data_IF_288847078884
#
_entry.id   IF_288847078884
#
_cell.length_a   1.000
_cell.length_b   1.000
_cell.length_c   1.000
_cell.angle_alpha   90.00
_cell.angle_beta   90.00
_cell.angle_gamma   90.00
#
_symmetry.space_group_name_H-M   'P 1'
#
loop_
_entity.id
_entity.type
_entity.pdbx_description
1 polymer ?
#
# COMPACT_ATOMS: atom_id res chain seq x y z
N UNK A 1 16.85 -33.77 0.33
CA UNK A 1 16.93 -34.69 -0.59
C UNK A 1 16.78 -36.13 -0.41
N UNK A 2 17.46 -36.79 0.85
CA UNK A 2 17.77 -38.34 1.32
C UNK A 2 16.21 -38.83 0.90
N UNK A 3 15.04 -38.68 1.07
CA UNK A 3 13.78 -38.86 0.89
C UNK A 3 12.95 -39.12 -0.67
N UNK A 4 13.73 -38.40 -1.32
CA UNK A 4 13.12 -38.36 -2.84
C UNK A 4 14.08 -39.29 -3.42
N UNK A 5 15.48 -38.98 -3.55
CA UNK A 5 16.24 -40.25 -3.90
C UNK A 5 15.72 -42.20 -3.38
N UNK A 6 15.41 -41.93 -1.70
CA UNK A 6 15.02 -43.17 -1.65
C UNK A 6 13.58 -43.83 -2.03
N UNK A 7 12.69 -42.57 -2.22
CA UNK A 7 11.68 -43.08 -3.20
C UNK A 7 12.04 -43.53 -4.57
N UNK A 8 12.72 -42.95 -5.44
CA UNK A 8 13.11 -43.06 -6.43
C UNK A 8 13.65 -45.01 -6.72
N UNK A 9 14.66 -44.81 -5.72
CA UNK A 9 15.29 -46.18 -5.23
C UNK A 9 14.60 -47.69 -5.36
N UNK A 10 13.52 -46.85 -4.17
CA UNK A 10 12.73 -48.00 -3.48
C UNK A 10 11.57 -48.32 -4.47
N UNK A 11 11.12 -47.44 -5.55
CA UNK A 11 10.54 -47.92 -6.54
C UNK A 11 10.87 -48.81 -7.81
N UNK A 12 12.12 -48.34 -8.33
CA UNK A 12 12.86 -49.15 -8.78
C UNK A 12 13.65 -50.41 -8.90
N UNK A 13 13.76 -50.87 -7.10
CA UNK A 13 14.06 -51.93 -6.77
C UNK A 13 12.84 -52.23 -6.81
N UNK A 14 11.63 -52.55 -6.28
CA UNK A 14 10.37 -53.19 -6.50
C UNK A 14 9.75 -53.66 -7.79
N UNK A 15 9.67 -52.47 -8.55
CA UNK A 15 9.87 -52.75 -9.97
C UNK A 15 11.03 -53.90 -10.78
N UNK A 16 12.59 -53.54 -10.46
CA UNK A 16 12.98 -54.75 -10.70
C UNK A 16 12.93 -56.01 -10.22
N UNK A 17 11.88 -56.07 -9.32
CA UNK A 17 11.96 -57.45 -8.54
C UNK A 17 10.88 -57.99 -9.03
N UNK A 18 9.92 -57.36 -9.13
CA UNK A 18 8.42 -58.14 -10.00
C UNK A 18 9.36 -58.81 -11.34
N UNK A 19 9.78 -58.10 -12.18
CA UNK A 19 10.27 -58.27 -13.54
C UNK A 19 11.51 -59.04 -13.54
N UNK A 20 12.24 -59.34 -12.37
CA UNK A 20 13.36 -60.50 -11.90
C UNK A 20 12.49 -61.72 -11.92
N UNK A 21 11.27 -61.59 -11.17
CA UNK A 21 10.36 -62.97 -10.65
C UNK A 21 9.69 -63.43 -11.51
N UNK A 22 9.07 -62.64 -12.71
CA UNK A 22 8.27 -63.01 -13.75
C UNK A 22 9.59 -63.80 -14.69
N UNK A 23 10.71 -63.13 -15.06
CA UNK A 23 11.25 -63.56 -15.87
C UNK A 23 11.91 -64.94 -15.85
N UNK A 24 12.07 -65.54 -14.16
CA UNK A 24 12.95 -66.08 -13.40
C UNK A 24 11.62 -67.48 -13.40
N UNK A 25 11.03 -67.28 -13.22
CA UNK A 25 9.71 -68.85 -13.49
C UNK A 25 9.20 -68.52 -14.77
N UNK A 26 8.91 -67.48 -15.76
CA UNK A 26 9.18 -67.89 -17.31
C UNK A 26 10.03 -69.11 -17.80
N UNK A 27 11.79 -68.41 -17.28
CA UNK A 27 12.68 -69.03 -17.47
C UNK A 27 12.72 -70.54 -16.86
N UNK A 28 12.11 -70.74 -15.53
CA UNK A 28 12.15 -72.06 -14.98
C UNK A 28 11.15 -73.19 -15.61
N UNK A 29 10.25 -72.63 -15.59
CA UNK A 29 9.33 -73.56 -16.46
C UNK A 29 9.69 -73.51 -18.52
N UNK A 30 10.29 -72.69 -18.77
CA UNK A 30 10.99 -73.42 -19.79
C UNK A 30 12.17 -74.40 -20.20
N UNK A 31 12.60 -74.31 -18.95
CA UNK A 31 14.02 -75.50 -18.59
C UNK A 31 13.04 -76.69 -17.96
N UNK A 32 12.32 -76.77 -17.37
CA UNK A 32 11.12 -77.74 -17.43
C UNK A 32 11.02 -78.84 -18.12
N UNK A 33 10.40 -78.06 -19.87
CA UNK A 33 10.16 -78.76 -20.82
C UNK A 33 11.29 -79.25 -21.59
N UNK A 34 12.53 -78.44 -21.28
CA UNK A 34 13.48 -79.17 -22.57
C UNK A 34 14.81 -79.64 -21.68
N UNK A 35 15.21 -79.48 -20.50
CA UNK A 35 16.08 -80.78 -19.78
C UNK A 35 16.25 -80.10 -18.16
N UNK A 36 16.65 -80.85 -17.67
CA UNK A 36 16.80 -81.36 -15.83
C UNK A 36 17.08 -79.48 -15.58
N UNK A 37 16.45 -79.32 -14.40
CA UNK A 37 16.50 -78.29 -13.66
C UNK A 37 17.70 -77.69 -13.20
N UNK A 38 18.67 -76.42 -13.70
CA UNK A 38 20.12 -76.76 -13.00
C UNK A 38 19.52 -75.22 -12.18
N UNK A 39 19.72 -75.10 -11.02
CA UNK A 39 19.27 -74.34 -9.98
C UNK A 39 20.51 -73.15 -10.18
N UNK A 40 21.46 -73.70 -10.08
CA UNK A 40 22.59 -72.58 -9.70
C UNK A 40 22.59 -71.83 -11.38
N UNK A 41 22.27 -71.91 -12.28
CA UNK A 41 22.34 -71.08 -13.78
C UNK A 41 20.49 -70.67 -13.32
N UNK A 42 19.68 -71.08 -12.85
CA UNK A 42 18.54 -69.73 -12.43
C UNK A 42 19.01 -69.00 -11.52
N UNK A 43 19.55 -69.36 -10.70
CA UNK A 43 20.07 -67.92 -9.66
C UNK A 43 20.44 -66.74 -10.44
N UNK A 44 21.92 -67.48 -11.47
CA UNK A 44 22.97 -66.43 -11.97
C UNK A 44 21.82 -65.34 -12.92
N UNK A 45 20.82 -66.05 -13.58
CA UNK A 45 20.26 -65.37 -14.48
C UNK A 45 19.14 -64.52 -13.54
N UNK A 46 18.80 -64.94 -12.23
CA UNK A 46 18.12 -63.74 -11.77
C UNK A 46 18.79 -62.72 -10.94
N UNK A 47 20.03 -63.02 -10.66
CA UNK A 47 20.80 -61.93 -10.63
C UNK A 47 21.01 -61.01 -11.45
N UNK A 48 21.64 -61.22 -12.49
CA UNK A 48 22.19 -60.34 -13.59
C UNK A 48 20.70 -59.89 -14.52
N UNK A 49 19.58 -60.29 -14.35
CA UNK A 49 18.33 -60.01 -15.11
C UNK A 49 18.11 -58.92 -13.79
N UNK A 50 18.10 -58.79 -12.37
CA UNK A 50 17.74 -57.74 -11.49
C UNK A 50 18.26 -56.52 -11.52
N UNK A 51 19.68 -56.56 -11.93
CA UNK A 51 20.74 -55.37 -11.66
C UNK A 51 20.67 -55.09 -13.03
N UNK A 52 20.21 -55.52 -14.60
CA UNK A 52 20.06 -54.81 -15.09
C UNK A 52 18.89 -53.85 -15.34
N UNK A 53 17.83 -54.83 -14.94
CA UNK A 53 16.59 -53.96 -14.88
C UNK A 53 16.50 -52.79 -13.65
N UNK A 54 17.17 -53.05 -12.94
CA UNK A 54 17.11 -51.92 -11.55
C UNK A 54 17.87 -50.55 -12.68
N UNK A 55 19.00 -50.83 -13.22
CA UNK A 55 19.80 -49.71 -13.36
C UNK A 55 18.96 -48.98 -14.45
N UNK A 56 18.49 -49.79 -16.04
CA UNK A 56 17.63 -49.26 -16.79
C UNK A 56 15.95 -48.43 -16.47
N UNK A 57 15.52 -48.59 -15.37
CA UNK A 57 14.42 -48.42 -14.65
C UNK A 57 14.92 -46.82 -14.15
N UNK A 58 16.34 -46.70 -12.60
CA UNK A 58 16.59 -45.85 -12.39
C UNK A 58 16.63 -44.96 -13.22
N UNK A 59 17.83 -44.95 -14.30
CA UNK A 59 18.27 -44.20 -15.32
C UNK A 59 16.95 -43.47 -15.75
N UNK A 60 15.90 -44.11 -16.28
CA UNK A 60 14.92 -43.93 -16.85
C UNK A 60 14.34 -43.01 -16.02
N UNK A 61 13.88 -43.27 -14.78
CA UNK A 61 13.03 -42.41 -14.08
C UNK A 61 13.27 -40.76 -13.34
N UNK A 62 14.90 -41.13 -13.33
CA UNK A 62 15.54 -40.02 -13.15
C UNK A 62 15.79 -38.74 -14.47
N UNK A 63 15.66 -39.77 -15.52
CA UNK A 63 15.79 -38.77 -17.17
C UNK A 63 14.24 -37.96 -17.12
N UNK A 64 13.17 -38.99 -16.75
CA UNK A 64 12.02 -38.47 -16.77
C UNK A 64 11.59 -37.28 -16.04
N UNK A 65 11.89 -36.95 -14.69
CA UNK A 65 11.77 -36.47 -13.49
C UNK A 65 12.37 -34.81 -14.31
N UNK A 66 13.53 -35.25 -14.29
CA UNK A 66 14.64 -34.36 -15.06
C UNK A 66 14.04 -33.48 -16.16
N UNK A 67 13.57 -33.75 -17.17
CA UNK A 67 12.64 -33.40 -18.77
C UNK A 67 11.63 -32.61 -17.84
N UNK A 68 10.82 -33.33 -16.76
CA UNK A 68 9.50 -32.63 -16.75
C UNK A 68 9.98 -31.40 -15.75
N UNK A 69 10.77 -31.43 -14.89
CA UNK A 69 11.41 -30.64 -14.00
C UNK A 69 11.81 -28.69 -15.28
N UNK A 70 13.03 -29.64 -15.71
CA UNK A 70 13.23 -28.76 -17.03
C UNK A 70 11.71 -28.05 -18.00
N UNK A 71 11.34 -28.73 -18.13
CA UNK A 71 9.97 -28.36 -19.25
C UNK A 71 9.18 -27.22 -18.37
N UNK A 72 8.81 -27.34 -17.22
CA UNK A 72 7.99 -26.85 -16.07
C UNK A 72 8.82 -25.14 -16.11
N UNK A 73 10.17 -25.30 -15.91
CA UNK A 73 11.11 -24.06 -15.74
C UNK A 73 11.47 -23.37 -17.21
N UNK A 74 11.32 -23.75 -18.28
CA UNK A 74 11.11 -23.61 -19.45
C UNK A 74 10.04 -22.95 -19.98
N UNK A 75 8.69 -23.49 -19.63
CA UNK A 75 7.43 -22.72 -19.63
C UNK A 75 7.12 -21.91 -18.91
N UNK A 76 7.33 -21.47 -17.60
CA UNK A 76 7.98 -20.32 -16.98
C UNK A 76 8.48 -19.05 -17.26
N UNK A 77 9.79 -19.75 -17.50
CA UNK A 77 10.68 -18.44 -18.12
C UNK A 77 10.10 -17.94 -18.84
N UNK A 78 9.40 -18.42 -20.39
CA UNK A 78 8.46 -18.22 -21.18
C UNK A 78 7.63 -17.08 -20.73
N UNK A 79 7.21 -17.02 -19.91
CA UNK A 79 6.28 -16.43 -19.54
C UNK A 79 7.11 -14.70 -18.63
N UNK A 80 8.12 -15.07 -18.90
CA UNK A 80 9.10 -13.51 -18.14
C UNK A 80 10.42 -13.52 -19.26
N UNK A 81 10.55 -13.86 -20.42
CA UNK A 81 11.17 -13.56 -21.81
C UNK A 81 11.96 -11.79 -21.78
N UNK A 82 11.59 -11.24 -21.02
CA UNK A 82 12.23 -9.43 -20.80
C UNK A 82 13.24 -9.54 -19.68
N UNK A 83 13.24 -10.39 -18.96
CA UNK A 83 13.83 -10.03 -17.16
C UNK A 83 14.99 -11.03 -16.92
N UNK A 84 16.14 -11.88 -17.12
CA UNK A 84 16.77 -12.91 -16.66
C UNK A 84 17.57 -13.30 -17.83
N UNK A 85 18.86 -13.19 -17.47
CA UNK A 85 20.26 -13.35 -17.67
C UNK A 85 19.97 -14.48 -18.31
N UNK A 86 20.87 -15.24 -19.10
CA UNK A 86 20.96 -17.23 -19.33
C UNK A 86 22.22 -17.05 -18.45
N UNK A 87 21.82 -17.26 -17.30
CA UNK A 87 22.91 -17.90 -16.04
C UNK A 87 22.96 -19.41 -15.95
N UNK A 88 24.20 -19.82 -16.40
CA UNK A 88 24.45 -21.39 -16.06
C UNK A 88 23.15 -22.41 -15.37
N UNK A 89 22.77 -22.95 -16.71
CA UNK A 89 21.66 -24.79 -16.38
C UNK A 89 22.91 -25.75 -15.39
N UNK A 90 22.89 -25.40 -14.06
CA UNK A 90 23.51 -26.26 -13.44
C UNK A 90 23.11 -27.80 -13.47
N UNK A 91 24.18 -28.44 -13.84
CA UNK A 91 23.41 -30.04 -13.68
C UNK A 91 22.93 -30.52 -12.73
N UNK A 92 22.66 -29.98 -11.45
CA UNK A 92 22.64 -30.48 -9.93
C UNK A 92 20.83 -29.84 -9.45
N UNK A 93 20.45 -31.18 -9.60
CA UNK A 93 18.70 -31.31 -9.21
C UNK A 93 18.61 -30.39 -8.09
N UNK A 94 19.90 -30.41 -7.39
CA UNK A 94 19.05 -29.41 -5.63
C UNK A 94 18.87 -28.46 -6.70
N UNK A 95 20.22 -27.85 -6.97
CA UNK A 95 20.50 -26.23 -7.18
C UNK A 95 18.85 -25.72 -8.20
N UNK A 96 19.03 -26.73 -9.10
CA UNK A 96 17.22 -26.45 -10.37
C UNK A 96 16.40 -26.08 -8.95
N UNK A 97 15.81 -26.91 -7.82
CA UNK A 97 14.88 -27.38 -7.32
C UNK A 97 14.88 -25.80 -6.42
N UNK A 98 16.04 -25.09 -5.78
CA UNK A 98 16.17 -24.29 -5.18
C UNK A 98 15.90 -22.61 -5.66
N UNK A 99 16.12 -23.04 -7.09
CA UNK A 99 16.32 -21.47 -7.55
C UNK A 99 14.68 -21.41 -8.28
N UNK A 100 13.49 -22.47 -8.31
CA UNK A 100 12.11 -22.54 -8.74
C UNK A 100 11.15 -22.34 -7.66
N UNK A 101 12.29 -22.83 -6.24
CA UNK A 101 11.46 -22.30 -5.18
C UNK A 101 11.13 -21.06 -5.13
N UNK A 102 12.74 -20.25 -5.15
CA UNK A 102 13.04 -18.76 -4.69
C UNK A 102 12.14 -18.50 -5.80
N UNK A 103 11.94 -18.67 -7.05
CA UNK A 103 11.63 -18.08 -8.07
C UNK A 103 9.98 -18.06 -7.87
N UNK A 104 9.40 -18.73 -7.07
CA UNK A 104 7.60 -19.04 -6.65
C UNK A 104 7.58 -18.40 -5.49
N UNK A 105 8.71 -17.93 -4.77
CA UNK A 105 8.63 -17.20 -3.77
C UNK A 105 8.51 -15.48 -3.98
N UNK A 106 9.21 -15.50 -4.91
CA UNK A 106 9.23 -13.81 -5.47
C UNK A 106 8.01 -13.61 -5.98
N UNK A 107 7.89 -14.17 -6.93
CA UNK A 107 6.56 -14.25 -7.84
C UNK A 107 5.44 -13.87 -6.75
N UNK A 108 5.49 -14.94 -5.63
CA UNK A 108 3.83 -14.57 -4.82
C UNK A 108 3.88 -13.43 -4.35
N UNK A 109 4.95 -13.09 -3.96
CA UNK A 109 5.16 -11.40 -2.80
C UNK A 109 4.89 -10.75 -3.93
N UNK A 110 5.43 -10.72 -5.30
CA UNK A 110 5.08 -9.46 -6.59
C UNK A 110 3.95 -9.77 -6.31
N UNK A 111 3.19 -10.86 -6.61
CA UNK A 111 1.42 -10.81 -7.13
C UNK A 111 0.53 -10.39 -5.68
N UNK A 112 1.08 -10.52 -4.54
CA UNK A 112 0.62 -10.09 -3.13
C UNK A 112 0.91 -8.83 -3.11
N UNK A 113 1.79 -8.18 -3.86
CA UNK A 113 1.97 -6.65 -3.82
C UNK A 113 0.96 -6.10 -5.10
N UNK A 114 0.90 -6.60 -5.94
CA UNK A 114 0.09 -6.28 -7.16
C UNK A 114 -1.63 -6.41 -6.19
N UNK A 115 -1.77 -7.03 -6.04
CA UNK A 115 -3.12 -7.61 -5.67
C UNK A 115 -3.53 -6.37 -4.02
N UNK A 116 -2.39 -6.42 -3.68
CA UNK A 116 -3.29 -4.97 -2.46
C UNK A 116 -2.93 -3.75 -3.30
N UNK A 117 -2.30 -3.14 -3.99
CA UNK A 117 -2.07 -2.54 -4.94
C UNK A 117 -3.66 -1.92 -5.61
N UNK A 118 -3.98 -3.27 -6.44
CA UNK A 118 -5.31 -3.03 -7.13
C UNK A 118 -6.54 -3.16 -6.27
N UNK A 119 -6.76 -3.81 -5.09
CA UNK A 119 -7.28 -3.39 -3.72
C UNK A 119 -7.41 -1.90 -3.41
N UNK A 120 -6.50 -1.43 -3.14
CA UNK A 120 -6.08 0.14 -2.64
C UNK A 120 -6.95 1.04 -4.01
N UNK A 121 -6.39 0.65 -5.13
CA UNK A 121 -6.98 1.42 -6.31
C UNK A 121 -8.55 1.48 -6.62
N UNK A 122 -9.19 0.35 -6.25
CA UNK A 122 -10.77 0.05 -6.11
C UNK A 122 -11.39 0.95 -4.89
N UNK A 123 -10.91 0.63 -3.91
CA UNK A 123 -11.18 1.22 -3.03
C UNK A 123 -11.18 2.96 -2.40
N UNK A 124 -9.73 3.05 -3.92
CA UNK A 124 -10.12 4.78 -3.70
C UNK A 124 -10.57 5.55 -4.83
N UNK A 125 -11.37 4.85 -6.07
CA UNK A 125 -11.94 4.98 -6.94
C UNK A 125 -13.48 4.83 -6.28
N UNK A 126 -13.78 3.79 -5.40
CA UNK A 126 -15.35 4.01 -4.15
C UNK A 126 -15.07 5.09 -4.03
N UNK A 127 -14.40 5.49 -2.80
CA UNK A 127 -14.36 6.42 -1.89
C UNK A 127 -14.48 7.78 -2.77
N UNK A 128 -14.04 8.50 -4.05
CA UNK A 128 -14.28 9.44 -4.83
C UNK A 128 -15.23 9.05 -5.23
N UNK A 129 -16.01 8.36 -5.54
CA UNK A 129 -17.18 8.38 -6.47
C UNK A 129 -18.35 8.34 -5.21
N UNK A 130 -18.45 7.90 -4.22
CA UNK A 130 -18.93 8.54 -2.56
C UNK A 130 -19.16 9.87 -2.73
N UNK A 131 -17.93 10.13 -2.15
CA UNK A 131 -17.38 12.00 -1.77
C UNK A 131 -18.27 12.87 -2.59
N UNK A 132 -18.03 12.23 -3.91
CA UNK A 132 -18.65 13.38 -5.09
C UNK A 132 -20.22 13.05 -5.52
N UNK A 133 -21.04 12.18 -4.98
CA UNK A 133 -22.11 11.67 -5.25
C UNK A 133 -22.91 12.61 -4.35
N UNK A 134 -22.29 12.63 -2.78
CA UNK A 134 -23.33 13.17 -2.08
C UNK A 134 -23.54 14.72 -2.04
N UNK A 135 -22.39 15.67 -2.58
CA UNK A 135 -23.09 16.97 -2.37
C UNK A 135 -23.29 17.20 -4.07
N UNK A 136 -23.31 16.26 -5.07
CA UNK A 136 -23.85 16.27 -6.27
C UNK A 136 -25.39 16.33 -6.17
N UNK A 137 -25.95 15.28 -5.50
CA UNK A 137 -27.25 14.72 -5.21
C UNK A 137 -27.96 15.78 -4.20
N UNK A 138 -27.09 16.53 -3.49
CA UNK A 138 -27.48 17.63 -2.51
C UNK A 138 -28.05 19.03 -3.46
N UNK A 139 -26.43 19.26 -4.23
CA UNK A 139 -27.46 20.47 -5.13
C UNK A 139 -28.22 20.21 -6.03
N UNK A 140 -28.38 18.72 -6.75
CA UNK A 140 -29.64 18.74 -7.51
C UNK A 140 -30.82 18.79 -6.60
N UNK A 141 -31.17 18.00 -5.65
CA UNK A 141 -32.45 17.93 -4.83
C UNK A 141 -32.85 19.67 -4.46
N UNK A 142 -31.81 20.39 -4.47
CA UNK A 142 -32.11 21.70 -3.62
C UNK A 142 -32.72 22.62 -4.82
N UNK A 143 -31.70 22.39 -6.32
CA UNK A 143 -32.57 22.64 -7.40
C UNK A 143 -33.78 22.30 -7.79
N UNK A 144 -34.06 20.77 -7.64
CA UNK A 144 -35.40 20.76 -7.69
C UNK A 144 -36.36 21.01 -7.22
N UNK A 145 -36.17 21.24 -5.81
CA UNK A 145 -36.66 21.58 -4.75
C UNK A 145 -37.64 23.03 -5.52
N UNK A 146 -36.94 24.20 -5.48
CA UNK A 146 -36.77 25.73 -6.13
C UNK A 146 -37.41 25.44 -7.40
N UNK A 147 -37.36 24.67 -8.42
CA UNK A 147 -38.17 24.26 -9.43
C UNK A 147 -39.61 24.03 -9.16
N UNK A 148 -39.76 22.92 -7.81
CA UNK A 148 -40.90 22.46 -7.74
C UNK A 148 -42.06 23.66 -7.54
N UNK A 149 -41.33 25.38 -6.96
CA UNK A 149 -41.51 25.95 -6.62
C UNK A 149 -41.82 26.75 -5.40
N UNK A 150 -40.83 26.07 -4.34
CA UNK A 150 -40.24 26.47 -3.28
C UNK A 150 -39.30 28.10 -3.40
N UNK A 151 -39.58 28.28 -5.26
CA UNK A 151 -38.88 29.69 -5.42
C UNK A 151 -39.70 30.74 -4.74
N UNK A 152 -40.76 30.58 -4.86
CA UNK A 152 -41.76 31.30 -4.47
C UNK A 152 -42.03 32.24 -2.96
N UNK A 153 -41.59 31.40 -2.07
CA UNK A 153 -41.15 31.90 -1.29
C UNK A 153 -39.35 32.27 -1.05
N UNK A 154 -39.32 33.65 -0.51
CA UNK A 154 -38.02 34.33 -0.61
C UNK A 154 -37.11 34.03 -0.12
N UNK A 155 -37.86 33.39 1.43
CA UNK A 155 -36.56 33.56 2.24
C UNK A 155 -35.82 31.78 1.97
N UNK A 156 -37.07 31.17 1.60
CA UNK A 156 -36.43 29.47 1.77
C UNK A 156 -36.06 29.69 0.14
N UNK A 157 -36.24 30.11 -1.10
CA UNK A 157 -35.34 30.34 -1.85
C UNK A 157 -33.84 31.27 -1.36
N UNK A 158 -33.66 31.71 -0.89
CA UNK A 158 -32.05 32.64 -0.47
C UNK A 158 -31.26 31.28 0.37
N UNK A 159 -32.27 30.40 1.36
CA UNK A 159 -31.81 29.19 1.82
C UNK A 159 -31.24 27.89 1.28
N UNK A 160 -32.28 27.94 0.06
CA UNK A 160 -31.97 27.07 -0.65
C UNK A 160 -30.65 27.26 -1.54
N UNK A 161 -30.69 28.40 -2.41
CA UNK A 161 -29.53 28.94 -3.23
C UNK A 161 -27.97 28.50 -2.38
N UNK A 162 -28.16 29.12 -1.54
CA UNK A 162 -26.57 29.10 -0.22
C UNK A 162 -26.52 27.75 -0.03
N UNK A 163 -27.48 27.08 0.67
CA UNK A 163 -26.92 25.72 0.32
C UNK A 163 -26.53 24.69 -0.77
N UNK A 164 -27.10 25.05 -1.85
CA UNK A 164 -26.03 24.78 -3.00
C UNK A 164 -24.83 25.06 -3.49
N UNK A 165 -24.89 26.18 -3.24
CA UNK A 165 -23.45 26.85 -3.48
C UNK A 165 -22.55 26.56 -2.41
N UNK A 166 -22.76 25.83 -1.24
CA UNK A 166 -22.18 25.51 -0.48
C UNK A 166 -21.66 23.66 -1.24
N UNK A 167 -22.47 23.45 -1.67
CA UNK A 167 -22.74 22.00 -2.28
C UNK A 167 -21.47 21.91 -3.40
N UNK A 168 -22.00 22.89 -4.31
CA UNK A 168 -20.77 22.83 -5.06
C UNK A 168 -19.48 23.18 -4.95
N UNK A 169 -18.95 24.46 -3.75
CA UNK A 169 -17.90 24.53 -3.40
C UNK A 169 -17.57 23.53 -2.50
N UNK A 170 -18.14 22.42 -2.21
CA UNK A 170 -17.26 21.40 -1.21
C UNK A 170 -17.13 20.10 -2.76
N UNK A 171 -17.98 20.40 -4.17
CA UNK A 171 -17.95 19.65 -4.85
C UNK A 171 -16.39 20.12 -5.73
N UNK A 172 -15.84 21.27 -5.40
CA UNK A 172 -14.52 22.01 -5.97
C UNK A 172 -13.61 21.69 -5.23
N UNK A 173 -13.93 21.98 -3.69
CA UNK A 173 -12.33 21.30 -3.02
C UNK A 173 -11.97 19.97 -3.18
N UNK A 174 -13.02 18.74 -3.32
CA UNK A 174 -13.06 17.57 -3.01
C UNK A 174 -12.12 17.18 -5.05
N UNK A 175 -12.31 17.80 -5.71
CA UNK A 175 -11.98 18.03 -7.29
C UNK A 175 -10.29 18.68 -6.63
N UNK A 176 -10.28 19.67 -6.24
CA UNK A 176 -8.98 20.21 -6.06
C UNK A 176 -8.16 19.31 -5.34
N UNK A 177 -8.41 18.88 -4.38
CA UNK A 177 -7.92 17.27 -3.35
C UNK A 177 -7.17 16.24 -4.36
N UNK A 178 -8.02 16.33 -5.33
CA UNK A 178 -8.08 15.07 -6.18
C UNK A 178 -6.48 14.98 -7.39
N UNK A 179 -7.18 16.10 -8.36
CA UNK A 179 -5.90 16.93 -8.74
C UNK A 179 -4.80 16.97 -8.19
N UNK A 180 -4.70 17.36 -7.05
CA UNK A 180 -3.45 17.81 -6.00
C UNK A 180 -2.38 16.02 -6.08
N UNK A 181 -3.38 15.43 -5.28
CA UNK A 181 -2.91 13.78 -5.54
C UNK A 181 -3.10 13.15 -6.52
N UNK A 182 -3.36 13.13 -7.88
CA UNK A 182 -2.63 12.43 -8.94
C UNK A 182 -1.33 13.44 -9.38
N UNK A 183 -1.30 14.71 -9.05
CA UNK A 183 0.16 15.33 -9.59
C UNK A 183 1.03 14.33 -8.41
N UNK A 184 0.66 14.69 -7.46
CA UNK A 184 1.83 13.71 -6.50
C UNK A 184 2.22 12.02 -6.83
N UNK A 185 1.06 11.59 -7.49
CA UNK A 185 1.49 10.11 -7.95
C UNK A 185 2.27 9.80 -8.88
N UNK A 186 2.15 10.88 -10.17
CA UNK A 186 2.97 11.12 -10.81
C UNK A 186 4.31 11.42 -10.69
N UNK A 187 4.76 11.97 -9.47
CA UNK A 187 6.15 12.19 -9.09
C UNK A 187 6.21 13.77 -9.76
N UNK A 188 5.05 14.43 -10.35
CA UNK A 188 5.21 15.92 -11.29
C UNK A 188 5.09 17.16 -10.55
N UNK A 189 5.82 16.85 -9.42
CA UNK A 189 5.33 18.00 -8.30
C UNK A 189 6.50 18.81 -8.20
N UNK A 190 7.03 19.64 -9.17
CA UNK A 190 8.14 20.60 -9.68
C UNK A 190 7.81 21.57 -8.15
N UNK A 191 8.41 21.55 -7.15
CA UNK A 191 8.29 22.68 -5.98
C UNK A 191 9.14 24.15 -6.48
N UNK A 192 8.73 25.30 -6.52
CA UNK A 192 8.99 25.87 -6.53
C UNK A 192 9.71 26.67 -5.43
N UNK A 193 10.59 26.22 -4.61
CA UNK A 193 11.33 26.65 -3.81
C UNK A 193 12.02 28.08 -3.55
N UNK A 194 11.57 28.94 -2.65
CA UNK A 194 11.86 30.39 -2.12
C UNK A 194 12.04 30.70 -0.98
N UNK A 195 12.80 31.75 -0.61
CA UNK A 195 12.87 32.18 0.84
C UNK A 195 12.18 32.90 1.36
N UNK A 196 11.65 32.07 2.49
CA UNK A 196 10.17 33.28 2.84
C UNK A 196 10.32 33.39 4.81
N UNK A 197 9.36 34.44 4.81
CA UNK A 197 9.63 34.25 6.29
C UNK A 197 8.44 33.33 6.78
N UNK A 198 8.44 32.50 7.64
CA UNK A 198 7.79 31.21 7.86
C UNK A 198 6.08 31.78 8.97
N UNK A 199 6.85 32.84 9.95
CA UNK A 199 6.33 33.32 10.96
C UNK A 199 5.13 34.07 10.69
N UNK A 200 5.26 35.20 9.05
CA UNK A 200 4.84 35.75 8.32
C UNK A 200 3.49 34.81 7.40
N UNK A 201 4.09 34.32 7.13
CA UNK A 201 2.71 32.90 6.01
C UNK A 201 2.14 32.27 7.37
N UNK A 202 2.20 31.63 8.66
CA UNK A 202 1.48 31.58 9.43
C UNK A 202 0.43 32.42 9.64
N UNK A 203 0.85 34.09 10.05
CA UNK A 203 0.15 35.04 10.72
C UNK A 203 -1.16 35.22 9.40
N UNK A 204 -0.74 34.80 7.95
CA UNK A 204 -1.68 34.78 6.98
C UNK A 204 -2.49 34.02 7.05
N UNK A 205 -2.38 32.57 7.62
CA UNK A 205 -3.24 31.65 7.41
C UNK A 205 -4.23 31.74 8.61
N UNK A 206 -3.79 32.53 9.39
CA UNK A 206 -4.78 32.62 11.12
C UNK A 206 -5.64 33.98 10.30
N UNK A 207 -5.16 35.04 9.64
CA UNK A 207 -6.09 35.77 9.37
C UNK A 207 -7.42 35.48 8.21
N UNK A 208 -7.06 34.74 7.37
CA UNK A 208 -7.70 33.67 6.46
C UNK A 208 -8.82 32.94 7.29
N UNK A 209 -8.58 32.12 8.45
CA UNK A 209 -8.75 31.31 9.20
C UNK A 209 -9.71 31.93 10.04
N UNK A 210 -9.39 33.32 10.13
CA UNK A 210 -10.01 34.08 11.84
C UNK A 210 -11.73 33.46 11.89
N UNK A 211 -12.28 34.35 10.79
CA UNK A 211 -13.78 34.01 10.77
C UNK A 211 -14.75 32.35 11.50
N UNK A 212 -13.41 32.03 10.56
CA UNK A 212 -14.28 30.00 10.51
C UNK A 212 -13.58 30.07 12.23
N UNK A 213 -12.42 30.08 12.61
CA UNK A 213 -12.41 29.94 14.14
C UNK A 213 -13.06 30.58 14.94
N UNK A 214 -13.16 32.11 14.60
CA UNK A 214 -14.55 32.78 15.83
C UNK A 214 -16.09 32.30 15.80
N UNK A 215 -16.79 31.31 14.87
CA UNK A 215 -17.33 30.51 14.23
C UNK A 215 -17.71 29.38 15.55
N UNK A 216 -16.67 29.28 16.09
CA UNK A 216 -16.46 28.15 17.01
C UNK A 216 -15.82 28.48 18.25
N UNK A 217 -15.82 30.07 18.70
CA UNK A 217 -14.96 30.69 19.72
C UNK A 217 -13.86 30.20 20.18
N UNK A 218 -12.68 29.56 18.96
CA UNK A 218 -11.42 28.83 18.84
C UNK A 218 -10.50 30.40 19.46
N UNK A 219 -9.21 30.10 19.89
CA UNK A 219 -8.61 31.42 19.82
C UNK A 219 -7.32 30.85 18.86
N UNK A 220 -6.74 31.33 18.03
CA UNK A 220 -5.50 30.97 17.03
C UNK A 220 -4.22 32.06 17.43
N UNK A 221 -3.61 31.35 18.02
CA UNK A 221 -2.21 31.90 18.79
C UNK A 221 -1.27 31.10 18.22
N UNK A 222 0.10 32.08 18.78
CA UNK A 222 1.63 31.84 18.87
C UNK A 222 1.88 31.22 19.99
N UNK A 223 2.34 30.44 20.38
CA UNK A 223 3.53 29.82 21.56
C UNK A 223 3.71 31.29 22.38
N UNK A 224 4.51 31.92 21.56
CA UNK A 224 5.32 32.75 22.36
C UNK A 224 5.62 34.35 20.80
N UNK A 225 5.55 35.34 22.05
CA UNK A 225 5.96 36.62 20.71
C UNK A 225 7.15 36.48 20.13
N UNK A 226 6.78 36.19 18.75
CA UNK A 226 8.37 35.88 17.94
C UNK A 226 8.64 37.31 17.14
N UNK A 227 9.82 37.54 18.09
CA UNK A 227 10.40 39.02 17.67
C UNK A 227 11.57 39.08 16.19
N UNK A 228 12.05 38.56 15.95
CA UNK A 228 12.73 37.74 14.84
C UNK A 228 11.93 37.04 13.98
N UNK A 229 12.46 37.59 12.37
CA UNK A 229 11.77 36.98 11.52
C UNK A 229 12.67 35.48 11.07
N UNK A 230 11.78 34.48 10.67
CA UNK A 230 12.65 33.01 10.50
C UNK A 230 12.17 32.67 9.29
N UNK A 231 13.27 32.86 8.90
CA UNK A 231 13.36 32.12 6.83
C UNK A 231 13.95 30.60 6.72
N UNK A 232 13.03 30.34 5.79
CA UNK A 232 12.85 28.49 5.83
C UNK A 232 12.91 28.64 4.15
N UNK A 233 13.50 27.96 3.69
CA UNK A 233 13.79 27.44 2.22
C UNK A 233 12.31 26.27 1.62
N UNK A 234 11.40 26.86 1.37
CA UNK A 234 10.23 25.71 1.07
C UNK A 234 9.80 26.38 -0.75
N UNK A 235 8.63 25.54 -1.10
CA UNK A 235 6.87 26.25 -1.50
C UNK A 235 6.07 26.70 -0.91
N UNK A 236 6.47 28.44 -0.43
CA UNK A 236 5.82 28.99 -0.30
C UNK A 236 3.87 28.74 0.07
N UNK A 237 3.61 28.46 -1.60
CA UNK A 237 2.15 27.99 -1.82
C UNK A 237 1.79 26.69 -1.10
N UNK A 238 2.80 25.46 -0.92
CA UNK A 238 2.69 24.27 -0.90
C UNK A 238 2.19 24.30 0.68
N UNK A 239 3.88 25.22 1.25
CA UNK A 239 3.25 25.50 2.66
C UNK A 239 2.49 25.81 3.57
N UNK A 240 1.69 27.33 3.02
CA UNK A 240 0.88 27.86 3.40
C UNK A 240 -0.44 26.38 3.04
N UNK A 241 -0.73 25.41 2.13
CA UNK A 241 -1.46 24.61 2.23
C UNK A 241 -1.39 23.74 3.02
N UNK A 242 -0.21 22.97 3.84
CA UNK A 242 -0.21 22.38 5.02
C UNK A 242 -0.36 22.52 6.06
N UNK A 243 -0.19 24.25 6.00
CA UNK A 243 -0.50 24.81 7.58
C UNK A 243 -2.07 24.77 7.58
N UNK A 244 -2.60 25.66 6.59
CA UNK A 244 -4.33 25.63 6.30
C UNK A 244 -4.78 24.47 6.64
N UNK A 245 -4.53 22.97 6.35
CA UNK A 245 -4.73 21.96 6.37
C UNK A 245 -4.90 21.24 7.85
N UNK A 246 -3.69 21.61 8.67
CA UNK A 246 -3.71 21.53 9.86
C UNK A 246 -4.33 22.40 10.91
N UNK A 247 -4.67 23.55 10.80
CA UNK A 247 -4.88 24.47 11.05
C UNK A 247 -6.62 24.02 11.19
N UNK A 248 -6.84 24.01 9.78
CA UNK A 248 -8.33 23.71 9.86
C UNK A 248 -8.68 22.43 10.29
N UNK A 249 -8.00 21.49 10.56
CA UNK A 249 -8.44 20.09 11.08
C UNK A 249 -8.30 20.44 12.29
N UNK A 250 -7.79 21.25 13.20
CA UNK A 250 -7.59 21.96 14.69
C UNK A 250 -8.64 22.51 14.83
N UNK A 251 -9.42 23.35 14.31
CA UNK A 251 -10.23 24.22 14.44
C UNK A 251 -11.84 23.26 14.52
N UNK A 252 -11.76 22.30 13.58
CA UNK A 252 -12.77 21.45 13.22
C UNK A 252 -13.16 20.26 14.71
N UNK A 253 -11.45 19.88 14.86
CA UNK A 253 -11.97 18.61 15.93
C UNK A 253 -11.48 19.45 17.31
N UNK A 254 -11.32 20.81 17.35
CA UNK A 254 -11.12 21.33 18.82
C UNK A 254 -12.33 21.42 19.27
N UNK A 255 -12.03 21.99 20.81
CA UNK A 255 -13.28 21.85 21.73
C UNK A 255 -13.60 23.82 21.74
N UNK A 256 -15.13 23.57 21.82
CA UNK A 256 -16.09 24.83 21.69
C UNK A 256 -14.86 25.76 23.04
N UNK A 257 -14.83 27.23 22.75
CA UNK A 257 -13.76 28.17 23.42
C UNK A 257 -12.55 27.84 23.83
N UNK A 258 -12.44 26.87 23.13
CA UNK A 258 -10.65 26.35 22.75
C UNK A 258 -9.85 26.73 22.55
N UNK A 259 -8.78 26.64 22.13
CA UNK A 259 -7.02 26.96 21.76
C UNK A 259 -6.35 26.04 20.76
N UNK A 260 -5.77 27.04 19.53
CA UNK A 260 -5.24 25.76 18.79
C UNK A 260 -3.95 26.99 18.41
N UNK A 261 -2.97 26.17 18.88
CA UNK A 261 -1.35 26.78 19.21
C UNK A 261 -0.77 26.31 17.94
N UNK A 262 0.00 27.89 17.58
CA UNK A 262 1.23 27.13 16.48
C UNK A 262 2.32 27.77 17.53
N UNK A 263 3.83 27.13 17.08
CA UNK A 263 5.07 26.85 17.62
C UNK A 263 5.98 26.28 16.45
N UNK A 264 7.28 27.30 16.96
CA UNK A 264 8.55 27.07 15.61
C UNK A 264 9.08 27.28 16.53
N UNK A 265 10.03 25.86 16.35
CA UNK A 265 11.63 25.77 16.74
C UNK A 265 12.78 25.13 16.23
N UNK A 266 13.83 25.96 16.79
CA UNK A 266 14.91 25.42 15.80
C UNK A 266 15.10 24.06 16.06
N UNK A 267 16.03 23.15 15.14
CA UNK A 267 16.49 22.08 15.51
C UNK A 267 17.72 21.74 14.85
N UNK A 268 18.46 20.87 14.87
CA UNK A 268 19.93 20.48 14.75
C UNK A 268 19.93 20.39 13.18
N UNK A 269 20.78 20.90 12.93
CA UNK A 269 21.24 20.59 11.29
C UNK A 269 20.62 21.70 10.10
N UNK A 270 20.28 23.11 11.08
CA UNK A 270 19.48 24.10 10.07
C UNK A 270 18.19 24.02 9.64
N UNK A 271 17.38 23.13 10.67
CA UNK A 271 16.06 23.09 10.17
C UNK A 271 15.69 24.17 11.21
N UNK A 272 14.10 23.78 11.21
CA UNK A 272 12.78 24.16 11.65
C UNK A 272 11.77 23.25 11.83
N UNK A 273 11.14 23.24 12.85
CA UNK A 273 9.60 22.39 13.39
C UNK A 273 9.11 23.01 13.64
N UNK A 274 7.97 22.79 12.60
CA UNK A 274 6.21 23.89 13.21
C UNK A 274 5.70 22.61 14.09
N UNK A 275 4.79 23.20 14.78
CA UNK A 275 3.99 22.12 15.73
C UNK A 275 2.64 22.92 15.93
N UNK A 276 1.50 22.39 15.28
CA UNK A 276 0.68 22.58 15.65
C UNK A 276 -0.67 22.18 16.52
N UNK A 277 -0.79 22.63 17.70
CA UNK A 277 -1.26 21.84 18.94
C UNK A 277 -2.67 22.49 18.91
N UNK A 278 -3.85 21.55 19.29
CA UNK A 278 -4.72 21.74 19.42
C UNK A 278 -5.47 20.87 20.98
N UNK A 279 -6.17 21.83 21.84
CA UNK A 279 -7.19 21.18 22.90
C UNK A 279 -8.59 20.21 22.83
N UNK A 280 -8.37 19.87 21.66
CA UNK A 280 -9.91 18.91 20.59
C UNK A 280 -10.07 17.55 21.62
N UNK A 281 -10.40 16.83 20.97
CA UNK A 281 -11.53 15.40 21.36
C UNK A 281 -9.56 14.10 21.31
N UNK A 282 -8.64 14.58 20.71
CA UNK A 282 -7.24 13.77 20.65
C UNK A 282 -8.32 12.73 20.08
N UNK A 283 -6.68 11.77 19.44
CA UNK A 283 -6.80 10.77 18.60
C UNK A 283 -6.72 9.51 19.19
N UNK A 284 -7.42 8.49 19.39
CA UNK A 284 -6.73 7.22 19.86
C UNK A 284 -5.66 6.62 19.29
N UNK A 285 -4.27 5.93 20.20
CA UNK A 285 -3.37 5.30 19.38
C UNK A 285 -3.82 4.34 18.19
N UNK A 286 -4.57 3.73 18.24
CA UNK A 286 -5.12 2.92 17.55
C UNK A 286 -5.45 3.49 15.61
N UNK A 287 -5.46 4.48 15.66
CA UNK A 287 -6.10 5.57 14.28
C UNK A 287 -4.98 6.15 14.07
N UNK A 288 -3.46 6.34 14.77
CA UNK A 288 -2.22 7.56 14.43
C UNK A 288 -2.14 6.25 13.06
N UNK A 289 -1.44 5.09 12.88
CA UNK A 289 -0.46 4.66 11.89
C UNK A 289 -1.36 4.91 10.85
N UNK A 290 -2.56 5.34 10.36
CA UNK A 290 -3.69 4.89 9.66
C UNK A 290 -3.93 7.01 9.43
N UNK A 291 -3.76 7.65 10.43
CA UNK A 291 -3.92 9.08 10.00
C UNK A 291 -3.77 9.53 8.70
N UNK A 292 -2.31 9.25 7.83
CA UNK A 292 -2.27 9.65 6.84
C UNK A 292 -2.67 8.76 5.49
N UNK A 293 -3.80 7.73 5.36
CA UNK A 293 -3.90 6.96 4.77
C UNK A 293 -5.16 8.07 3.95
N UNK A 294 -5.19 7.86 2.34
CA UNK A 294 -5.91 8.85 1.71
C UNK A 294 -7.48 7.84 1.97
N UNK A 295 -8.68 8.84 2.75
CA UNK A 295 -9.57 9.25 2.94
C UNK A 295 -10.02 8.71 4.14
N UNK A 296 -9.01 8.06 4.80
CA UNK A 296 -9.47 7.47 6.28
C UNK A 296 -9.85 8.82 7.22
N UNK A 297 -10.67 8.21 8.29
CA UNK A 297 -11.59 8.69 8.74
C UNK A 297 -12.09 8.17 10.33
N UNK A 298 -11.57 8.80 11.25
CA UNK A 298 -11.50 7.93 12.52
C UNK A 298 -13.01 7.80 12.91
N UNK A 299 -14.31 8.14 12.85
CA UNK A 299 -15.57 8.40 12.76
C UNK A 299 -16.37 8.70 11.39
N UNK A 300 -17.01 7.58 10.66
CA UNK A 300 -17.68 7.40 9.52
C UNK A 300 -19.31 8.07 9.79
N UNK A 301 -19.52 8.92 11.01
CA UNK A 301 -21.45 8.77 11.15
C UNK A 301 -21.27 10.35 11.66
N UNK A 302 -20.17 10.60 12.43
CA UNK A 302 -20.38 12.45 13.50
C UNK A 302 -19.91 13.36 12.44
N UNK A 303 -18.83 12.48 11.44
CA UNK A 303 -17.57 13.80 10.80
C UNK A 303 -18.42 14.40 9.23
N UNK A 304 -19.99 13.29 8.88
CA UNK A 304 -20.16 13.92 7.57
C UNK A 304 -21.07 15.30 7.73
N UNK A 305 -21.71 15.74 9.07
CA UNK A 305 -22.25 17.09 9.29
C UNK A 305 -20.92 18.37 9.14
N UNK A 306 -19.41 17.78 9.18
CA UNK A 306 -18.65 19.01 9.35
C UNK A 306 -17.51 18.72 7.76
N UNK A 307 -18.01 18.05 7.03
CA UNK A 307 -16.98 18.17 5.78
C UNK A 307 -15.87 17.62 5.69
N UNK A 308 -15.24 16.79 5.96
CA UNK A 308 -13.83 16.25 5.45
C UNK A 308 -13.83 15.22 4.23
N UNK A 309 -12.88 15.44 3.55
CA UNK A 309 -12.45 14.93 2.29
C UNK A 309 -11.56 13.60 3.12
N UNK A 310 -11.31 13.46 3.69
CA UNK A 310 -9.73 12.39 4.42
C UNK A 310 -8.75 12.39 3.92
N UNK A 311 -9.00 13.43 2.85
CA UNK A 311 -7.76 13.63 1.78
C UNK A 311 -6.12 14.76 2.44
N UNK A 312 -6.95 15.50 3.99
CA UNK A 312 -6.16 16.46 4.14
C UNK A 312 -5.19 16.65 4.36
N UNK A 313 -4.63 15.46 5.35
CA UNK A 313 -3.57 14.95 5.72
C UNK A 313 -2.66 14.03 4.89
N UNK A 314 -3.42 13.36 4.13
CA UNK A 314 -2.46 12.68 3.24
C UNK A 314 -1.54 13.60 1.66
N UNK A 315 -2.44 14.79 1.65
CA UNK A 315 -1.99 15.53 1.07
C UNK A 315 -0.63 16.58 2.03
N UNK A 316 -1.17 16.82 3.13
CA UNK A 316 0.46 17.48 4.20
C UNK A 316 1.15 16.23 3.78
N UNK A 317 0.98 15.38 4.14
CA UNK A 317 2.44 14.42 4.18
C UNK A 317 2.92 14.25 2.99
N UNK A 318 1.95 14.05 1.69
CA UNK A 318 2.92 13.76 0.34
C UNK A 318 3.81 15.55 0.22
N UNK A 319 2.91 16.71 0.53
CA UNK A 319 3.85 17.79 0.44
C UNK A 319 5.15 18.10 1.64
N UNK A 320 5.13 17.31 2.67
CA UNK A 320 6.09 17.45 3.39
C UNK A 320 7.15 16.76 2.64
N UNK A 321 6.86 15.05 2.39
CA UNK A 321 7.69 14.31 1.73
C UNK A 321 8.48 14.46 0.63
N UNK A 322 7.58 15.38 -0.73
CA UNK A 322 8.24 16.39 -1.80
C UNK A 322 9.25 17.19 -1.32
N UNK A 323 9.08 18.04 -0.02
CA UNK A 323 10.56 18.79 0.34
C UNK A 323 11.56 18.08 0.68
N UNK A 324 11.51 16.65 1.51
CA UNK A 324 12.66 16.23 1.58
C UNK A 324 12.21 16.21 3.19
N UNK A 325 11.07 16.60 3.67
CA UNK A 325 10.78 16.87 5.06
C UNK A 325 10.37 15.14 6.24
N UNK A 326 9.82 15.81 7.00
CA UNK A 326 9.05 14.63 7.78
C UNK A 326 7.78 15.14 8.54
N UNK A 327 6.62 14.58 8.90
CA UNK A 327 5.91 14.66 9.38
C UNK A 327 5.37 13.73 10.63
N UNK A 328 5.31 14.48 11.88
CA UNK A 328 4.91 13.76 13.08
C UNK A 328 3.71 14.41 13.52
N UNK A 329 2.76 13.41 14.38
CA UNK A 329 2.03 13.20 15.18
C UNK A 329 1.98 12.77 16.68
N UNK A 330 1.91 13.39 17.35
CA UNK A 330 1.20 13.51 18.93
C UNK A 330 0.01 13.19 19.27
N UNK A 331 -0.78 12.43 20.11
CA UNK A 331 -2.37 12.77 20.57
C UNK A 331 -2.21 11.97 21.74
N UNK A 332 -3.23 12.78 22.51
CA UNK A 332 -3.72 11.43 23.35
C UNK A 332 -5.26 12.02 23.68
N UNK A 333 -5.97 10.66 23.33
CA UNK A 333 -7.44 11.36 23.23
C UNK A 333 -8.16 11.58 25.01
N UNK A 334 -9.08 12.41 24.55
CA UNK A 334 -9.74 13.44 25.59
C UNK A 334 -8.66 14.72 26.23
N UNK A 335 -7.62 14.51 25.41
CA UNK A 335 -6.49 16.28 25.16
C UNK A 335 -6.37 16.83 24.60
N UNK A 336 -5.87 16.20 23.29
CA UNK A 336 -5.81 17.09 22.59
C UNK A 336 -4.56 16.27 21.98
N UNK A 337 -4.34 17.02 20.95
CA UNK A 337 -3.17 16.53 19.41
C UNK A 337 -1.97 17.51 18.69
N UNK A 338 -1.10 17.21 18.73
CA UNK A 338 0.04 17.82 17.74
C UNK A 338 0.40 17.04 16.97
N UNK A 339 0.32 18.24 15.86
CA UNK A 339 1.08 17.56 14.29
C UNK A 339 2.36 18.41 13.89
N UNK A 340 3.07 18.06 13.97
CA UNK A 340 4.70 18.99 13.99
C UNK A 340 4.88 18.24 12.70
N UNK A 341 5.80 19.33 11.43
CA UNK A 341 6.59 19.57 10.89
C UNK A 341 7.60 20.09 10.33
N UNK A 342 8.95 19.28 10.01
CA UNK A 342 10.21 20.17 9.59
C UNK A 342 10.23 21.04 8.16
N UNK A 343 11.22 21.50 8.23
CA UNK A 343 11.63 22.76 7.24
C UNK A 343 12.73 23.04 6.92
N UNK A 344 13.59 23.21 6.55
CA UNK A 344 15.02 23.68 5.96
C UNK A 344 14.52 24.96 6.15
N UNK A 345 15.94 26.08 7.57
CA UNK A 345 16.48 27.03 7.20
C UNK A 345 16.90 27.57 5.95
N UNK A 346 16.05 28.91 5.39
CA UNK A 346 17.17 29.50 4.72
C UNK A 346 18.90 29.71 4.81
N UNK A 347 19.64 29.88 3.71
CA UNK A 347 21.11 30.13 4.47
C UNK A 347 21.30 31.54 4.68
#
# INVERSE_FOLDING_TARGET
MAGVFKKTYKFAANTSAAITLFLTLAMGVFFYFYQGINYWFLVGFAVVCYVFSFFTIQYRVERFIYKRIKKIYDDVTLLDATTLSPQQITTDMETLTREVERFAHDKKLEIESLKVRENYRKEFIGNISHELKTPLFTVQGYILTLLDGAMKDKSVRKKYLQRANKGVERLIYIIKDLDMITKLEVGDLNLNKEDFNIIELIQNVFDLLEMKAAKKNISLVFDIEYKEPIFVNADRERIQQVLSNLIVNSIKYGKKDGTTEVSIEGLIRNKVIVRVTDNGEGIEKVHIPRLFERFYRVDKSGSRKEGGSGLGLSIVKHIVEAHGEKIYVESQFGVGSEFSFTLEKSK
#
